data_IF_058531979066
#
_entry.id   IF_058531979066
#
_cell.length_a   1.000
_cell.length_b   1.000
_cell.length_c   1.000
_cell.angle_alpha   90.00
_cell.angle_beta   90.00
_cell.angle_gamma   90.00
#
_symmetry.space_group_name_H-M   'P 1'
#
loop_
_entity.id
_entity.type
_entity.pdbx_description
1 polymer ?
#
# COMPACT_ATOMS: atom_id res chain seq x y z
N UNK A 1 -31.95 4.89 8.31
CA UNK A 1 -31.61 6.20 8.20
C UNK A 1 -30.83 6.78 6.71
N UNK A 2 -31.75 7.80 6.02
CA UNK A 2 -31.02 8.15 4.84
C UNK A 2 -30.02 9.11 4.99
N UNK A 3 -29.49 8.45 4.13
CA UNK A 3 -28.11 9.37 3.50
C UNK A 3 -28.13 11.14 3.50
N UNK A 4 -27.27 11.64 4.10
CA UNK A 4 -26.66 13.16 3.75
C UNK A 4 -26.96 13.95 2.76
N UNK A 5 -26.92 15.21 2.39
CA UNK A 5 -26.99 15.63 1.16
C UNK A 5 -25.70 15.65 0.67
N UNK A 6 -25.49 15.21 -0.36
CA UNK A 6 -23.65 15.14 -0.64
C UNK A 6 -23.29 16.47 -2.13
N UNK A 7 -24.31 17.62 -1.79
CA UNK A 7 -23.80 18.91 -2.41
C UNK A 7 -23.02 19.22 -1.54
N UNK A 8 -21.55 20.10 -1.48
CA UNK A 8 -21.65 20.47 -0.37
C UNK A 8 -21.73 22.39 -0.48
N UNK A 9 -22.12 22.83 -1.99
CA UNK A 9 -22.81 23.93 -1.77
C UNK A 9 -24.46 23.98 -1.26
N UNK A 10 -24.66 23.28 -0.71
CA UNK A 10 -26.53 23.16 0.19
C UNK A 10 -25.95 23.19 1.24
N UNK A 11 -26.46 24.05 2.62
CA UNK A 11 -26.78 24.42 3.76
C UNK A 11 -27.10 23.21 5.03
N UNK A 12 -27.27 22.10 3.95
CA UNK A 12 -27.62 21.01 4.46
C UNK A 12 -26.79 19.68 4.54
N UNK A 13 -25.18 19.87 3.75
CA UNK A 13 -24.45 19.14 3.50
C UNK A 13 -24.40 18.20 4.40
N UNK A 14 -24.06 16.83 4.10
CA UNK A 14 -24.24 15.69 5.47
C UNK A 14 -25.07 15.71 6.01
N UNK A 15 -26.30 16.36 5.92
CA UNK A 15 -27.29 16.44 6.81
C UNK A 15 -28.15 15.50 5.95
N UNK A 16 -29.29 14.52 6.56
CA UNK A 16 -30.11 13.87 5.79
C UNK A 16 -31.53 14.58 6.77
N UNK A 17 -32.00 15.65 7.32
CA UNK A 17 -33.38 16.48 7.69
C UNK A 17 -33.96 16.77 6.25
N UNK A 18 -33.49 17.54 4.80
CA UNK A 18 -34.10 17.29 4.01
C UNK A 18 -33.68 16.30 2.94
N UNK A 19 -33.71 14.88 3.58
CA UNK A 19 -33.24 14.52 2.04
C UNK A 19 -34.37 13.37 2.00
N UNK A 20 -34.89 12.94 1.52
CA UNK A 20 -36.49 11.97 0.86
C UNK A 20 -36.30 11.25 -0.27
N UNK A 21 -36.31 9.73 -0.21
CA UNK A 21 -36.65 9.01 -0.95
C UNK A 21 -36.87 9.60 -2.49
N UNK A 22 -36.35 9.00 -3.94
CA UNK A 22 -36.79 9.32 -4.89
C UNK A 22 -36.66 8.37 -6.15
N UNK A 23 -37.58 7.65 -5.64
CA UNK A 23 -37.72 6.58 -6.46
C UNK A 23 -36.50 5.36 -6.64
N UNK A 24 -36.07 4.33 -7.61
CA UNK A 24 -35.32 4.04 -7.99
C UNK A 24 -34.76 3.63 -9.53
N UNK A 25 -33.28 3.18 -9.41
CA UNK A 25 -32.62 2.54 -10.47
C UNK A 25 -31.67 1.21 -10.37
N UNK A 26 -32.08 0.66 -11.70
CA UNK A 26 -31.43 -0.65 -11.85
C UNK A 26 -29.73 -0.87 -11.72
N UNK A 27 -29.06 -0.73 -11.36
CA UNK A 27 -27.95 -1.22 -11.58
C UNK A 27 -27.18 -2.70 -12.00
N UNK A 28 -27.29 -2.17 -13.55
CA UNK A 28 -26.59 -3.32 -14.75
C UNK A 28 -25.74 -3.81 -14.34
N UNK A 29 -24.70 -3.64 -13.15
CA UNK A 29 -23.50 -4.84 -12.96
C UNK A 29 -24.11 -5.94 -12.20
N UNK A 30 -25.03 -5.64 -11.33
CA UNK A 30 -25.67 -6.78 -10.72
C UNK A 30 -27.19 -7.16 -10.40
N UNK A 31 -27.90 -6.20 -11.19
CA UNK A 31 -29.19 -6.44 -11.42
C UNK A 31 -29.53 -5.80 -9.77
N UNK A 32 -29.16 -5.15 -8.99
CA UNK A 32 -29.57 -4.48 -7.42
C UNK A 32 -30.36 -3.48 -8.04
N UNK A 33 -31.80 -3.08 -7.19
CA UNK A 33 -32.33 -2.02 -7.32
C UNK A 33 -32.17 -1.63 -6.48
N UNK A 34 -31.65 -0.34 -6.80
CA UNK A 34 -30.51 0.79 -5.82
C UNK A 34 -31.87 1.98 -5.68
N UNK A 35 -31.91 2.37 -4.30
CA UNK A 35 -32.85 3.44 -4.13
C UNK A 35 -31.96 5.35 -4.23
N UNK A 36 -32.76 5.65 -5.29
CA UNK A 36 -32.43 6.70 -4.80
C UNK A 36 -32.95 8.28 -4.18
N UNK A 37 -32.24 8.89 -3.85
CA UNK A 37 -32.47 10.43 -2.84
C UNK A 37 -32.79 11.20 -3.50
N UNK A 38 -33.19 12.01 -2.88
CA UNK A 38 -33.16 13.66 -3.45
C UNK A 38 -32.87 14.70 -2.09
N UNK A 39 -32.41 15.69 -2.24
CA UNK A 39 -32.45 16.81 -1.18
C UNK A 39 -33.58 17.79 -1.70
N UNK A 40 -34.47 18.29 -0.96
CA UNK A 40 -35.73 18.74 -0.93
C UNK A 40 -35.01 20.61 -1.27
N UNK A 41 -33.92 20.60 -0.39
CA UNK A 41 -33.29 22.00 -0.62
C UNK A 41 -32.57 22.49 -1.28
N UNK A 42 -31.89 21.53 -2.24
CA UNK A 42 -30.98 22.21 -3.57
C UNK A 42 -31.59 20.68 -4.44
N UNK A 43 -32.31 20.14 -4.33
CA UNK A 43 -33.09 19.15 -5.24
C UNK A 43 -32.13 18.14 -5.71
N UNK A 44 -30.88 18.30 -5.50
CA UNK A 44 -29.66 17.18 -5.70
C UNK A 44 -30.09 15.70 -5.83
N UNK A 45 -29.83 14.76 -6.77
CA UNK A 45 -30.50 13.72 -6.27
C UNK A 45 -29.32 12.72 -6.48
N UNK A 46 -29.43 11.52 -5.18
CA UNK A 46 -28.14 11.11 -5.77
C UNK A 46 -28.61 9.21 -5.07
N UNK A 47 -27.62 8.27 -4.86
CA UNK A 47 -27.69 7.25 -3.64
C UNK A 47 -26.98 7.42 -2.90
N UNK A 48 -27.41 5.86 -2.22
CA UNK A 48 -25.95 5.72 -1.05
C UNK A 48 -24.66 5.56 -1.98
N UNK A 49 -24.47 4.76 -3.15
CA UNK A 49 -23.28 5.27 -3.55
C UNK A 49 -22.12 6.71 -3.81
N UNK A 50 -23.02 7.47 -4.05
CA UNK A 50 -22.50 8.87 -4.73
C UNK A 50 -21.40 9.77 -4.03
N UNK A 51 -21.46 9.37 -2.20
CA UNK A 51 -19.80 9.41 -1.90
C UNK A 51 -18.76 8.11 -1.65
N UNK A 52 -19.00 7.01 -2.54
CA UNK A 52 -18.86 6.29 -1.95
C UNK A 52 -17.22 6.00 -3.00
N UNK A 53 -16.29 5.36 -2.68
CA UNK A 53 -14.83 4.73 -4.12
C UNK A 53 -15.65 4.54 -5.31
N UNK A 54 -17.07 3.57 -5.12
CA UNK A 54 -17.61 2.92 -5.89
C UNK A 54 -18.54 3.45 -7.20
N UNK A 55 -18.41 4.81 -6.80
CA UNK A 55 -19.67 5.56 -7.51
C UNK A 55 -19.10 5.36 -8.89
N UNK A 56 -20.30 5.30 -9.67
CA UNK A 56 -19.98 5.63 -11.44
C UNK A 56 -19.15 3.98 -12.21
N UNK A 57 -18.60 2.92 -10.85
CA UNK A 57 -18.21 1.84 -11.50
C UNK A 57 -19.37 0.90 -12.12
N UNK A 58 -18.96 0.38 -13.35
CA UNK A 58 -19.57 -0.73 -14.24
C UNK A 58 -19.46 -1.96 -13.95
N UNK A 59 -18.44 -1.84 -13.24
CA UNK A 59 -18.17 -3.83 -12.86
C UNK A 59 -17.39 -3.59 -11.91
N UNK A 60 -18.74 -3.72 -10.93
CA UNK A 60 -18.27 -4.25 -9.34
C UNK A 60 -17.91 -5.55 -8.97
N UNK A 61 -18.46 -6.37 -9.66
CA UNK A 61 -18.77 -7.87 -8.91
C UNK A 61 -17.10 -8.13 -9.05
N UNK A 62 -16.33 -8.11 -10.25
CA UNK A 62 -14.83 -8.49 -9.96
C UNK A 62 -14.16 -7.73 -9.36
N UNK A 63 -14.48 -7.02 -8.13
CA UNK A 63 -13.25 -5.90 -7.12
C UNK A 63 -12.90 -7.13 -6.26
N UNK A 64 -13.73 -7.89 -5.62
CA UNK A 64 -13.08 -8.79 -4.19
C UNK A 64 -11.70 -9.91 -5.39
N UNK A 65 -12.63 -10.68 -6.63
CA UNK A 65 -11.42 -11.09 -7.24
C UNK A 65 -10.40 -10.39 -8.09
N UNK A 66 -10.76 -9.02 -8.30
CA UNK A 66 -9.27 -8.57 -8.96
C UNK A 66 -8.41 -7.78 -7.75
N UNK A 67 -8.75 -7.92 -6.36
CA UNK A 67 -8.17 -7.76 -4.98
C UNK A 67 -7.09 -9.30 -4.43
N UNK A 68 -7.76 -10.51 -4.90
CA UNK A 68 -7.27 -11.71 -4.81
C UNK A 68 -5.76 -11.66 -5.81
N UNK A 69 -6.19 -11.65 -7.17
CA UNK A 69 -5.63 -11.56 -8.17
C UNK A 69 -4.01 -10.86 -8.15
N UNK A 70 -4.59 -9.32 -7.84
CA UNK A 70 -3.25 -8.69 -7.95
C UNK A 70 -2.24 -8.82 -6.36
N UNK A 71 -3.26 -9.71 -5.58
CA UNK A 71 -2.14 -9.83 -4.22
C UNK A 71 -1.81 -11.20 -4.51
N UNK A 72 -1.73 -11.71 -5.74
CA UNK A 72 -1.22 -13.28 -6.07
C UNK A 72 -0.24 -13.43 -6.64
N UNK A 73 0.22 -12.34 -7.36
CA UNK A 73 1.31 -12.48 -8.18
C UNK A 73 1.50 -12.16 -9.64
N UNK A 74 -0.01 -11.84 -10.25
CA UNK A 74 -0.42 -12.53 -11.40
C UNK A 74 -0.67 -10.56 -12.48
N UNK A 75 0.45 -11.15 -13.64
CA UNK A 75 0.29 -9.07 -13.92
C UNK A 75 -0.87 -8.83 -14.74
N UNK A 76 -1.22 -7.59 -14.55
CA UNK A 76 -2.16 -6.47 -14.81
C UNK A 76 -3.04 -7.45 -16.25
N UNK A 77 -1.93 -7.55 -17.23
CA UNK A 77 -2.83 -7.92 -18.52
C UNK A 77 -3.72 -9.40 -18.46
N UNK A 78 -2.82 -10.26 -17.59
CA UNK A 78 -3.28 -11.61 -17.16
C UNK A 78 -4.22 -11.55 -16.36
N UNK A 79 -4.59 -10.47 -15.19
CA UNK A 79 -5.71 -10.48 -14.59
C UNK A 79 -6.85 -10.08 -15.55
N UNK A 80 -6.65 -9.36 -16.72
CA UNK A 80 -7.44 -8.76 -17.86
C UNK A 80 -8.20 -10.02 -18.84
N UNK A 81 -7.30 -10.67 -18.94
CA UNK A 81 -7.41 -11.86 -19.65
C UNK A 81 -8.45 -13.13 -18.63
N UNK A 82 -7.98 -13.52 -17.69
CA UNK A 82 -8.34 -14.21 -16.51
C UNK A 82 -9.81 -13.68 -16.13
N UNK A 83 -10.42 -12.30 -16.42
CA UNK A 83 -11.55 -11.81 -15.93
C UNK A 83 -12.41 -11.21 -17.15
N UNK A 84 -12.07 -12.07 -18.13
CA UNK A 84 -12.60 -10.90 -19.59
C UNK A 84 -12.87 -9.58 -19.57
N UNK A 85 -11.80 -9.01 -19.18
CA UNK A 85 -12.08 -7.26 -19.34
C UNK A 85 -11.36 -6.51 -19.93
N UNK A 86 -11.13 -5.85 -20.21
CA UNK A 86 -10.22 -4.62 -21.10
C UNK A 86 -9.25 -4.43 -20.31
N UNK A 87 -7.85 -3.92 -20.43
CA UNK A 87 -6.85 -3.26 -19.72
C UNK A 87 -6.92 -2.48 -18.49
N UNK A 88 -7.41 -1.40 -19.51
CA UNK A 88 -7.69 -0.36 -19.10
C UNK A 88 -8.56 -0.55 -17.97
N UNK A 89 -9.59 -1.43 -17.58
CA UNK A 89 -10.44 -1.78 -16.66
C UNK A 89 -9.49 -1.93 -15.46
N UNK A 90 -9.04 -3.13 -15.68
CA UNK A 90 -7.27 -3.45 -14.39
C UNK A 90 -6.77 -2.09 -13.60
N UNK A 91 -6.61 -1.65 -14.90
CA UNK A 91 -5.68 -0.08 -14.44
C UNK A 91 -6.34 0.75 -13.74
N UNK A 92 -7.58 1.22 -14.09
CA UNK A 92 -8.88 1.69 -13.13
C UNK A 92 -9.18 1.18 -11.47
N UNK A 93 -9.24 -0.21 -11.76
CA UNK A 93 -9.54 -1.08 -10.77
C UNK A 93 -7.90 -1.16 -9.53
N UNK A 94 -6.85 -1.12 -10.03
CA UNK A 94 -5.79 -0.88 -9.19
C UNK A 94 -5.72 0.28 -8.73
N UNK A 95 -6.51 1.17 -8.84
CA UNK A 95 -6.07 2.41 -8.43
C UNK A 95 -7.14 2.79 -6.88
N UNK A 96 -8.30 2.40 -7.76
CA UNK A 96 -9.85 2.17 -6.84
C UNK A 96 -9.02 1.18 -5.58
N UNK A 97 -8.61 -0.26 -6.07
CA UNK A 97 -8.11 -1.16 -4.48
C UNK A 97 -7.33 -0.39 -3.91
N UNK A 98 -6.37 0.12 -4.98
CA UNK A 98 -5.25 1.10 -4.02
C UNK A 98 -5.89 2.16 -2.67
N UNK A 99 -7.08 2.86 -3.21
CA UNK A 99 -7.57 3.79 -2.29
C UNK A 99 -8.05 2.92 -1.29
N UNK A 100 -8.87 1.58 -1.91
CA UNK A 100 -9.64 1.38 -0.70
C UNK A 100 -9.19 0.37 0.25
N UNK A 101 -7.45 -0.14 -0.06
CA UNK A 101 -6.73 -0.39 0.77
C UNK A 101 -5.84 0.35 1.62
N UNK A 102 -5.83 1.61 1.12
CA UNK A 102 -5.05 2.47 2.63
C UNK A 102 -6.43 3.09 3.22
N UNK A 103 -7.84 2.90 3.03
CA UNK A 103 -8.90 3.16 4.09
C UNK A 103 -8.73 2.32 5.31
N UNK A 104 -8.49 0.55 4.19
CA UNK A 104 -8.91 -0.08 5.72
C UNK A 104 -7.51 -0.74 6.37
N UNK A 105 -6.40 0.43 5.68
CA UNK A 105 -5.05 0.00 6.78
C UNK A 105 -5.30 1.36 7.55
N UNK A 106 -5.49 2.50 7.47
CA UNK A 106 -5.89 3.46 8.29
C UNK A 106 -6.65 2.86 9.34
N UNK A 107 -7.87 2.12 9.08
CA UNK A 107 -8.79 1.70 10.01
C UNK A 107 -7.93 0.90 10.98
N UNK A 108 -7.30 -0.03 10.44
CA UNK A 108 -6.42 -1.24 11.00
C UNK A 108 -5.22 -0.79 12.10
N UNK A 109 -4.86 0.44 11.85
CA UNK A 109 -3.67 0.81 12.54
C UNK A 109 -4.00 2.39 13.58
N UNK A 110 -5.56 2.50 13.81
CA UNK A 110 -6.75 2.85 14.25
C UNK A 110 -6.82 1.85 15.98
N UNK A 111 -7.11 0.40 15.27
CA UNK A 111 -7.39 -0.47 16.31
C UNK A 111 -6.01 -1.31 16.86
N UNK A 112 -5.09 -1.11 15.98
CA UNK A 112 -3.84 -1.30 16.90
C UNK A 112 -3.47 -0.30 17.74
N UNK A 113 -3.53 1.37 17.67
CA UNK A 113 -2.94 2.29 18.40
C UNK A 113 -3.73 2.13 20.02
N UNK A 114 -4.55 1.10 19.98
CA UNK A 114 -4.96 0.80 21.80
C UNK A 114 -4.19 0.08 22.31
N UNK A 115 -3.62 -0.92 21.48
CA UNK A 115 -2.22 -2.18 22.08
C UNK A 115 -1.09 -1.79 22.00
N UNK A 116 -0.66 -0.77 21.14
CA UNK A 116 0.73 -0.41 20.88
C UNK A 116 1.50 -1.82 20.32
N UNK A 117 2.62 -1.65 19.24
CA UNK A 117 3.59 -2.39 18.50
C UNK A 117 4.83 -2.06 19.64
N UNK A 118 4.77 -3.25 19.90
CA UNK A 118 6.06 -3.10 21.28
C UNK A 118 7.54 -4.03 20.74
N UNK A 119 7.33 -4.28 19.31
CA UNK A 119 8.56 -4.93 18.22
C UNK A 119 8.72 -4.62 17.17
N UNK A 120 8.95 -3.06 16.33
CA UNK A 120 9.32 -2.85 15.15
C UNK A 120 10.83 -3.42 14.23
N UNK A 121 10.39 -4.07 13.14
CA UNK A 121 11.21 -4.57 12.59
C UNK A 121 10.84 -3.15 11.12
N UNK A 122 11.89 -2.98 10.81
CA UNK A 122 12.11 -1.72 9.38
C UNK A 122 13.02 -2.28 8.43
N UNK A 123 13.25 -1.84 6.69
CA UNK A 123 14.24 -2.32 5.82
C UNK A 123 13.59 -1.97 4.47
N UNK A 124 14.25 -1.99 3.61
CA UNK A 124 14.36 -1.26 2.54
C UNK A 124 14.16 -2.16 1.39
N UNK A 125 13.61 -2.64 0.94
CA UNK A 125 13.39 -3.24 -0.84
C UNK A 125 13.81 -2.31 -2.07
N UNK A 126 14.90 -2.68 -2.70
CA UNK A 126 15.33 -1.93 -3.47
C UNK A 126 14.66 -2.58 -5.05
N UNK A 127 13.86 -1.93 -5.67
CA UNK A 127 13.22 -2.27 -6.73
C UNK A 127 13.38 -1.03 -7.92
N UNK A 128 12.76 -1.49 -9.14
CA UNK A 128 13.18 -0.45 -10.25
C UNK A 128 11.74 0.12 -11.19
N UNK A 129 12.21 1.17 -11.06
CA UNK A 129 11.20 2.17 -12.34
C UNK A 129 11.78 1.72 -13.65
N UNK A 130 11.36 1.28 -14.70
CA UNK A 130 11.45 0.63 -15.99
C UNK A 130 13.20 -0.12 -15.90
N UNK A 131 13.91 0.50 -15.02
CA UNK A 131 15.12 0.09 -15.07
C UNK A 131 15.72 -0.07 -14.22
N UNK A 132 17.09 -0.73 -13.97
CA UNK A 132 18.30 -0.42 -12.85
C UNK A 132 18.66 0.84 -12.94
N UNK A 133 18.74 1.32 -13.87
CA UNK A 133 19.20 2.94 -13.63
C UNK A 133 18.11 4.11 -13.27
N UNK A 134 17.11 3.39 -13.11
CA UNK A 134 16.14 4.48 -12.31
C UNK A 134 15.63 3.26 -10.91
N UNK A 135 15.97 3.18 -9.76
CA UNK A 135 16.18 2.58 -8.78
C UNK A 135 15.03 3.15 -8.25
N UNK A 136 14.18 2.77 -7.09
CA UNK A 136 13.35 2.96 -6.16
C UNK A 136 13.80 2.05 -4.76
N UNK A 137 13.81 2.88 -3.52
CA UNK A 137 13.84 2.29 -2.68
C UNK A 137 12.40 2.01 -1.98
N UNK A 138 11.85 0.85 -1.62
CA UNK A 138 10.30 0.59 -1.01
C UNK A 138 11.11 0.48 0.66
N UNK A 139 10.56 1.33 1.51
CA UNK A 139 11.06 1.69 2.97
C UNK A 139 9.73 0.80 3.73
N UNK A 140 9.93 -0.27 4.18
CA UNK A 140 8.69 -1.37 4.70
C UNK A 140 9.08 -1.45 6.59
N UNK A 141 8.14 -1.12 7.49
CA UNK A 141 7.77 -1.44 8.68
C UNK A 141 6.46 -2.50 9.20
N UNK A 142 7.23 -3.24 9.91
CA UNK A 142 5.93 -4.66 10.20
C UNK A 142 6.52 -4.74 11.53
N UNK A 143 5.38 -5.20 12.26
CA UNK A 143 5.59 -5.66 13.89
C UNK A 143 5.77 -7.22 13.97
N UNK A 144 7.24 -7.20 14.38
CA UNK A 144 7.84 -8.58 14.22
C UNK A 144 7.15 -9.39 15.30
N UNK A 145 6.10 -9.06 16.18
CA UNK A 145 5.44 -10.53 17.21
C UNK A 145 4.25 -10.49 15.89
N UNK A 146 3.48 -9.87 15.38
CA UNK A 146 2.26 -10.02 14.48
C UNK A 146 2.42 -10.46 13.27
N UNK A 147 4.12 -9.90 13.08
CA UNK A 147 3.57 -10.14 11.18
C UNK A 147 2.86 -9.07 10.72
N UNK A 148 2.23 -8.60 11.57
CA UNK A 148 1.29 -6.94 11.03
C UNK A 148 2.21 -6.13 10.33
N UNK A 149 1.83 -5.56 8.81
CA UNK A 149 2.89 -5.19 7.88
C UNK A 149 2.16 -3.38 8.46
N UNK A 150 2.65 -2.48 9.00
CA UNK A 150 2.30 -1.25 9.38
C UNK A 150 2.62 0.03 8.19
N UNK A 151 3.50 0.18 7.83
CA UNK A 151 3.60 0.77 5.97
C UNK A 151 4.52 0.33 4.99
N UNK A 152 4.13 0.78 4.26
CA UNK A 152 5.34 0.84 3.13
C UNK A 152 5.30 1.82 2.46
N UNK A 153 6.35 2.63 1.75
CA UNK A 153 6.59 3.82 0.96
C UNK A 153 7.61 3.69 -0.24
N UNK A 154 7.16 4.19 -1.35
CA UNK A 154 8.38 4.32 -2.31
C UNK A 154 9.19 5.32 -2.57
N UNK A 155 10.76 5.52 -2.77
CA UNK A 155 11.10 6.91 -2.60
C UNK A 155 11.76 6.42 -4.33
N UNK A 156 12.17 7.52 -4.64
CA UNK A 156 13.47 7.64 -6.19
C UNK A 156 14.88 7.43 -5.42
N UNK A 157 15.70 6.96 -5.26
CA UNK A 157 17.31 6.82 -5.23
C UNK A 157 17.96 6.84 -6.46
N UNK A 158 18.76 7.64 -5.96
CA UNK A 158 19.75 7.31 -7.47
C UNK A 158 20.63 5.97 -7.69
N UNK A 159 21.19 5.79 -8.83
CA UNK A 159 21.86 4.93 -9.44
C UNK A 159 22.81 4.52 -8.37
N UNK A 160 23.56 3.37 -8.01
CA UNK A 160 25.16 3.22 -6.71
C UNK A 160 25.81 2.53 -7.77
N UNK A 161 27.23 2.46 -7.22
CA UNK A 161 27.98 1.55 -7.40
C UNK A 161 28.06 2.02 -9.13
N UNK A 162 28.97 0.44 -10.55
CA UNK A 162 29.12 1.12 -11.80
C UNK A 162 27.87 1.42 -12.77
N UNK A 163 26.64 1.27 -11.85
CA UNK A 163 25.42 1.90 -12.62
C UNK A 163 25.22 3.58 -12.86
N UNK A 164 26.31 4.11 -11.46
CA UNK A 164 25.20 5.44 -11.26
C UNK A 164 26.05 6.55 -12.74
N UNK A 165 27.27 6.41 -13.01
CA UNK A 165 28.12 7.08 -14.48
C UNK A 165 26.36 6.99 -15.51
N UNK A 166 26.57 5.60 -16.28
CA UNK A 166 25.54 5.24 -17.03
C UNK A 166 23.95 6.41 -16.71
N UNK A 167 23.40 5.91 -15.87
CA UNK A 167 22.23 6.35 -15.12
C UNK A 167 22.27 8.26 -15.32
N UNK A 168 23.34 8.44 -14.64
CA UNK A 168 23.62 10.01 -15.24
C UNK A 168 24.14 10.56 -16.66
N UNK A 169 24.38 9.74 -17.29
CA UNK A 169 24.56 9.94 -18.74
C UNK A 169 23.17 9.79 -19.69
N UNK A 170 22.56 8.89 -19.40
CA UNK A 170 21.36 8.40 -19.85
C UNK A 170 20.00 9.36 -19.23
N UNK A 171 19.98 9.38 -18.15
CA UNK A 171 18.35 10.53 -17.42
C UNK A 171 18.55 11.43 -16.34
N UNK A 172 19.97 12.09 -16.31
CA UNK A 172 20.54 12.95 -15.44
C UNK A 172 20.55 12.46 -13.86
N UNK A 173 20.97 13.75 -13.10
CA UNK A 173 21.20 13.64 -11.89
C UNK A 173 19.71 13.22 -11.47
N UNK A 174 19.60 12.27 -10.44
CA UNK A 174 18.25 11.71 -9.87
C UNK A 174 18.41 12.10 -8.29
N UNK A 175 17.37 12.80 -7.85
CA UNK A 175 17.44 13.16 -6.18
C UNK A 175 16.89 11.99 -5.68
N UNK A 176 17.90 11.80 -4.29
CA UNK A 176 17.29 10.84 -3.53
C UNK A 176 16.08 11.22 -2.68
N UNK A 177 15.00 10.62 -2.30
CA UNK A 177 13.96 11.22 -1.49
C UNK A 177 14.28 10.24 -0.44
N UNK A 178 15.05 9.48 -0.30
CA UNK A 178 15.09 8.31 0.86
C UNK A 178 14.63 8.90 2.30
N UNK A 179 15.30 9.62 2.10
CA UNK A 179 15.31 10.07 3.78
C UNK A 179 13.30 10.38 3.91
N UNK A 180 13.40 11.55 3.09
CA UNK A 180 11.65 11.73 2.98
C UNK A 180 11.14 10.78 3.19
N UNK A 181 11.23 9.51 2.77
CA UNK A 181 9.79 8.63 2.64
C UNK A 181 10.18 7.81 3.97
N UNK A 182 11.49 7.81 4.66
CA UNK A 182 11.71 6.96 5.95
C UNK A 182 11.30 7.63 6.79
N UNK A 183 11.38 9.47 6.74
CA UNK A 183 10.30 10.26 7.84
C UNK A 183 8.58 9.76 7.40
N UNK A 184 8.37 10.18 6.40
CA UNK A 184 6.65 9.93 6.55
C UNK A 184 6.02 8.57 6.63
N UNK A 185 7.29 7.45 6.84
CA UNK A 185 6.71 5.81 6.79
C UNK A 185 6.82 6.19 8.52
N UNK A 186 7.99 6.71 9.32
CA UNK A 186 7.88 7.02 11.01
C UNK A 186 6.85 7.82 11.49
N UNK A 187 6.15 8.85 10.86
CA UNK A 187 5.25 9.62 11.44
C UNK A 187 4.12 9.21 11.09
N UNK A 188 3.67 8.52 10.54
CA UNK A 188 2.59 7.26 9.93
C UNK A 188 2.51 6.47 11.12
N UNK A 189 3.46 6.06 11.00
CA UNK A 189 3.37 4.50 12.59
C UNK A 189 3.64 5.05 13.98
N UNK A 190 4.30 6.10 14.21
CA UNK A 190 4.32 6.58 15.74
C UNK A 190 3.40 6.75 16.37
N UNK A 191 1.86 6.98 15.90
CA UNK A 191 0.95 6.95 17.10
C UNK A 191 0.99 5.10 16.96
N UNK A 192 1.17 4.17 16.53
CA UNK A 192 0.89 2.89 16.69
C UNK A 192 1.96 2.10 17.43
N UNK A 193 3.03 2.52 17.29
CA UNK A 193 4.58 1.90 18.01
C UNK A 193 4.33 2.13 19.23
N UNK A 194 4.88 1.53 20.52
CA UNK A 194 5.03 2.03 21.66
C UNK A 194 6.36 2.95 22.11
N UNK A 195 6.07 3.98 22.73
CA UNK A 195 7.87 4.70 22.69
C UNK A 195 8.99 4.19 23.34
N UNK A 196 8.47 3.09 23.82
CA UNK A 196 9.75 2.35 24.24
C UNK A 196 9.68 0.64 23.81
N UNK A 197 9.82 0.83 22.58
CA UNK A 197 9.86 -0.41 21.58
C UNK A 197 11.11 -1.24 21.50
N UNK A 198 11.39 -1.96 21.28
CA UNK A 198 12.21 -2.94 20.64
C UNK A 198 12.19 -2.85 19.24
N UNK A 199 13.03 -1.79 18.49
CA UNK A 199 13.63 -1.53 17.54
C UNK A 199 14.16 -1.98 16.60
N UNK A 200 14.61 -3.02 15.66
CA UNK A 200 15.44 -3.48 14.92
C UNK A 200 15.01 -3.11 13.00
N UNK A 201 16.37 -2.93 12.70
CA UNK A 201 16.73 -2.81 11.56
C UNK A 201 18.09 -3.60 10.69
N UNK A 202 18.48 -3.82 9.61
CA UNK A 202 19.76 -3.61 8.93
C UNK A 202 20.72 -2.23 8.99
N UNK A 203 21.83 -2.41 8.38
CA UNK A 203 22.70 -1.07 9.12
C UNK A 203 22.74 -0.38 7.70
N UNK A 204 21.97 1.10 7.99
CA UNK A 204 21.72 1.88 6.82
C UNK A 204 22.71 3.38 7.73
N UNK A 205 23.14 4.11 7.40
CA UNK A 205 23.30 5.68 7.71
C UNK A 205 22.34 6.48 8.62
N UNK A 206 21.09 6.45 7.70
CA UNK A 206 19.96 7.34 8.21
C UNK A 206 19.47 6.77 9.29
N UNK A 207 19.59 5.23 8.70
CA UNK A 207 18.14 4.76 10.15
C UNK A 207 18.17 5.33 11.64
N UNK A 208 19.33 5.60 12.00
CA UNK A 208 19.68 5.86 13.71
C UNK A 208 19.33 7.26 14.10
N UNK A 209 19.53 8.00 12.76
CA UNK A 209 19.05 9.65 12.74
C UNK A 209 17.22 9.57 12.82
N UNK A 210 16.79 8.75 12.01
CA UNK A 210 15.39 8.60 11.85
C UNK A 210 14.79 8.21 13.23
N UNK A 211 15.14 6.88 13.62
CA UNK A 211 14.59 6.04 14.70
C UNK A 211 14.86 7.03 16.26
N UNK A 212 16.00 7.43 15.83
CA UNK A 212 16.11 8.67 17.24
C UNK A 212 15.28 10.16 17.36
N UNK A 213 14.47 10.32 16.15
CA UNK A 213 13.69 11.63 16.06
C UNK A 213 12.71 11.13 16.43
N UNK A 214 12.03 9.60 16.08
CA UNK A 214 10.52 9.08 16.46
C UNK A 214 10.36 8.90 17.73
N UNK A 215 11.72 8.22 18.14
CA UNK A 215 11.49 6.76 19.32
C UNK A 215 12.96 7.48 19.95
N UNK A 216 13.11 8.20 20.73
CA UNK A 216 14.13 8.28 21.86
C UNK A 216 14.52 7.64 22.78
N UNK A 217 13.06 7.51 23.49
CA UNK A 217 13.23 5.84 24.36
C UNK A 217 13.23 4.88 23.57
N UNK A 218 13.27 3.75 22.72
CA UNK A 218 13.08 3.28 22.10
C UNK A 218 14.54 2.35 22.61
N UNK A 219 14.59 0.85 22.42
CA UNK A 219 15.48 -0.13 22.54
C UNK A 219 16.08 -0.11 20.93
N UNK A 220 16.71 0.75 20.26
CA UNK A 220 17.13 0.22 19.01
C UNK A 220 18.32 -0.24 18.86
N UNK A 221 18.03 -1.64 17.95
CA UNK A 221 19.91 -2.24 17.97
C UNK A 221 19.70 -2.61 15.94
N UNK A 222 21.05 -2.32 15.24
CA UNK A 222 21.38 -2.71 14.39
C UNK A 222 21.79 -3.72 13.78
N UNK A 223 21.62 -4.03 12.82
CA UNK A 223 22.24 -6.32 12.40
C UNK A 223 22.80 -6.00 11.30
N UNK A 224 24.23 -6.40 11.04
CA UNK A 224 24.74 -6.08 9.74
C UNK A 224 24.17 -7.07 8.99
N UNK A 225 24.01 -7.04 7.61
CA UNK A 225 23.24 -7.80 6.71
C UNK A 225 24.27 -9.15 6.42
N UNK A 226 23.56 -10.11 6.63
CA UNK A 226 23.74 -11.53 6.17
C UNK A 226 23.45 -12.03 4.50
N UNK A 227 24.65 -12.91 4.22
CA UNK A 227 24.33 -13.66 2.65
C UNK A 227 23.14 -13.69 2.66
N UNK A 228 22.61 -13.39 1.97
CA UNK A 228 20.96 -14.44 1.71
C UNK A 228 21.27 -16.04 1.18
N UNK A 229 20.17 -16.74 1.14
CA UNK A 229 19.56 -17.86 0.86
C UNK A 229 19.45 -17.68 -0.82
N UNK A 230 19.65 -18.41 -1.79
CA UNK A 230 19.09 -18.18 -3.35
C UNK A 230 17.91 -18.51 -3.19
N UNK A 231 17.37 -19.81 -2.51
CA UNK A 231 16.09 -20.07 -2.47
C UNK A 231 15.19 -19.47 -2.06
N UNK A 232 15.54 -18.33 -1.10
CA UNK A 232 14.72 -17.45 -0.35
C UNK A 232 14.42 -15.76 -0.60
N UNK A 233 14.59 -15.93 -2.31
CA UNK A 233 14.15 -15.17 -3.38
C UNK A 233 15.24 -13.80 -3.03
N UNK A 234 16.46 -14.30 -2.70
CA UNK A 234 17.21 -13.40 -1.60
C UNK A 234 17.28 -12.58 -0.48
N UNK A 235 15.99 -12.65 0.21
CA UNK A 235 15.81 -12.23 1.33
C UNK A 235 16.21 -12.59 2.67
N UNK A 236 15.85 -13.70 2.61
CA UNK A 236 15.83 -14.85 3.69
C UNK A 236 17.45 -15.20 3.92
N UNK A 237 18.09 -15.19 5.24
CA UNK A 237 19.37 -15.62 5.55
C UNK A 237 19.65 -16.85 5.70
N UNK A 238 20.68 -17.36 5.05
CA UNK A 238 21.14 -18.37 4.98
C UNK A 238 21.13 -19.26 6.61
N UNK A 239 21.52 -18.27 8.15
CA UNK A 239 22.24 -19.04 8.55
C UNK A 239 20.34 -19.13 9.34
N UNK A 240 20.33 -20.28 10.96
CA UNK A 240 18.59 -20.27 10.69
C UNK A 240 18.37 -19.69 12.18
N UNK A 241 19.03 -18.71 12.57
CA UNK A 241 18.76 -17.40 13.32
C UNK A 241 18.74 -16.14 12.69
N UNK A 242 17.87 -15.54 12.07
CA UNK A 242 17.32 -14.11 11.36
C UNK A 242 16.94 -13.27 12.70
N UNK A 243 17.82 -12.31 13.01
CA UNK A 243 17.52 -11.31 14.49
C UNK A 243 16.33 -10.62 13.23
N UNK A 244 16.29 -10.16 12.03
CA UNK A 244 14.64 -9.53 11.51
C UNK A 244 14.67 -10.42 10.31
N UNK A 245 14.21 -11.77 10.97
CA UNK A 245 13.30 -12.63 10.16
C UNK A 245 12.37 -11.59 9.63
N UNK A 246 11.48 -11.03 10.51
CA UNK A 246 9.75 -10.39 10.56
C UNK A 246 10.37 -10.02 9.54
N UNK A 247 11.10 -9.09 8.90
CA UNK A 247 11.26 -7.55 7.73
C UNK A 247 11.87 -8.47 6.33
N UNK A 248 12.23 -9.44 7.00
CA UNK A 248 13.31 -9.99 5.79
C UNK A 248 12.56 -11.04 4.99
N UNK A 249 11.34 -11.78 5.70
CA UNK A 249 10.21 -12.28 5.17
C UNK A 249 9.49 -12.44 4.25
N UNK A 250 8.75 -10.96 4.89
CA UNK A 250 8.13 -9.57 4.68
C UNK A 250 8.07 -9.51 3.18
N UNK A 251 9.59 -8.82 3.37
CA UNK A 251 10.45 -8.83 1.63
C UNK A 251 10.22 -9.40 1.08
N UNK A 252 10.56 -10.86 1.13
CA UNK A 252 10.45 -12.10 0.09
C UNK A 252 9.06 -12.18 -0.10
N UNK A 253 8.02 -11.97 0.76
CA UNK A 253 6.38 -12.13 0.42
C UNK A 253 6.27 -11.48 -0.77
N UNK A 254 6.83 -9.52 -0.53
CA UNK A 254 6.15 -9.11 -1.65
C UNK A 254 6.70 -8.91 -2.52
N UNK A 255 7.86 -9.91 -2.57
CA UNK A 255 8.47 -10.49 -4.23
C UNK A 255 7.71 -11.36 -4.64
N UNK A 256 7.26 -12.30 -3.37
CA UNK A 256 6.33 -13.95 -4.25
C UNK A 256 5.17 -13.26 -4.63
N UNK A 257 4.87 -12.10 -4.12
CA UNK A 257 2.87 -12.18 -4.45
C UNK A 257 2.46 -11.00 -5.26
N UNK A 258 3.76 -9.45 -5.75
CA UNK A 258 3.41 -8.89 -6.12
C UNK A 258 4.61 -9.08 -7.44
N UNK A 259 4.05 -8.89 -8.70
CA UNK A 259 4.87 -9.44 -9.71
C UNK A 259 5.36 -8.37 -10.28
N UNK A 260 5.87 -7.45 -10.25
CA UNK A 260 6.60 -6.43 -10.51
C UNK A 260 7.46 -6.22 -9.43
N UNK A 261 7.44 -6.76 -8.06
CA UNK A 261 8.91 -6.76 -7.41
C UNK A 261 9.77 -8.10 -7.51
N UNK A 262 9.43 -9.07 -8.72
CA UNK A 262 9.57 -10.47 -8.63
C UNK A 262 11.08 -10.01 -9.08
N UNK A 263 12.23 -10.47 -8.75
CA UNK A 263 13.48 -10.85 -9.24
C UNK A 263 13.88 -11.51 -10.74
N UNK A 264 14.52 -10.22 -11.92
CA UNK A 264 14.22 -10.83 -13.22
C UNK A 264 12.92 -10.66 -14.14
N UNK A 265 11.63 -10.07 -13.73
CA UNK A 265 10.91 -9.71 -13.88
C UNK A 265 10.38 -8.98 -15.43
N UNK A 266 9.55 -9.25 -16.22
CA UNK A 266 9.35 -8.44 -17.25
C UNK A 266 7.96 -7.41 -17.14
N UNK A 267 7.23 -7.38 -15.71
CA UNK A 267 6.47 -6.55 -15.24
C UNK A 267 7.10 -5.62 -14.53
N UNK A 268 7.95 -4.78 -15.54
CA UNK A 268 8.48 -3.45 -14.19
C UNK A 268 7.37 -2.37 -14.27
N UNK A 269 7.53 -1.79 -12.72
CA UNK A 269 7.33 -0.53 -12.42
C UNK A 269 7.46 0.61 -13.72
N UNK A 270 6.00 1.33 -14.28
CA UNK A 270 6.49 2.57 -14.41
C UNK A 270 6.31 3.49 -14.09
N UNK A 271 5.22 4.06 -13.05
CA UNK A 271 5.30 4.73 -12.28
C UNK A 271 5.35 4.47 -10.73
N UNK A 272 6.36 5.19 -9.93
CA UNK A 272 6.32 5.17 -8.63
C UNK A 272 4.79 4.94 -7.79
N UNK A 273 3.97 6.01 -8.15
CA UNK A 273 2.73 5.81 -7.99
C UNK A 273 2.18 4.81 -7.59
N UNK A 274 1.82 4.21 -9.31
CA UNK A 274 1.37 2.78 -8.89
C UNK A 274 1.70 1.32 -8.39
N UNK A 275 3.74 1.55 -8.08
CA UNK A 275 3.64 0.73 -6.87
C UNK A 275 2.93 0.59 -5.84
N UNK A 276 2.99 1.98 -5.50
CA UNK A 276 2.59 2.13 -4.00
C UNK A 276 0.82 1.98 -3.88
N UNK A 277 0.08 2.11 -4.85
CA UNK A 277 -1.33 1.32 -5.30
C UNK A 277 -1.45 -0.03 -5.29
N UNK A 278 -0.35 -0.59 -5.63
CA UNK A 278 -0.20 -2.57 -5.35
C UNK A 278 0.19 -2.71 -4.09
N UNK A 279 1.10 -1.99 -3.65
CA UNK A 279 1.40 -2.14 -2.54
C UNK A 279 0.59 -2.42 -1.14
N UNK A 280 -0.02 -1.19 -1.56
CA UNK A 280 -1.13 -0.95 -0.28
C UNK A 280 -2.48 -1.49 -0.69
N UNK A 281 -2.85 -2.52 -1.50
CA UNK A 281 -3.36 -3.87 -1.79
C UNK A 281 -3.20 -4.98 -1.59
N UNK A 282 -1.32 -5.46 -1.33
CA UNK A 282 -1.10 -6.38 -1.09
C UNK A 282 -0.97 -6.48 0.45
N UNK A 283 -0.85 -5.19 1.24
CA UNK A 283 -0.96 -4.62 2.80
C UNK A 283 -2.06 -5.28 3.14
N UNK A 284 -3.13 -4.26 2.57
CA UNK A 284 -4.66 -5.04 3.32
C UNK A 284 -4.48 -5.96 2.51
N UNK A 285 -4.37 -7.28 1.66
CA UNK A 285 -4.65 -8.56 1.71
C UNK A 285 -3.68 -9.29 2.71
N UNK A 286 -2.42 -9.09 3.20
CA UNK A 286 -1.55 -9.62 3.74
C UNK A 286 -2.17 -9.91 5.36
N UNK A 287 -2.85 -8.30 5.74
CA UNK A 287 -3.19 -8.07 7.34
C UNK A 287 -4.57 -8.20 7.69
N UNK A 288 -5.55 -8.59 6.63
CA UNK A 288 -6.72 -8.84 6.55
C UNK A 288 -7.28 -10.59 6.24
N UNK A 289 -5.95 -10.89 5.62
CA UNK A 289 -6.77 -12.65 4.97
C UNK A 289 -5.02 -13.60 5.28
N UNK A 290 -4.05 -12.97 5.42
CA UNK A 290 -3.04 -14.17 5.54
C UNK A 290 -2.74 -14.20 7.00
N UNK A 291 -2.57 -13.58 8.06
CA UNK A 291 -2.76 -13.16 9.42
C UNK A 291 -4.22 -13.26 10.17
N UNK A 292 -4.88 -13.21 9.46
CA UNK A 292 -6.22 -13.90 10.13
C UNK A 292 -6.57 -15.23 10.34
#
# INVERSE_FOLDING_TARGET
MNPGCPNSGCNYFQKNTFCKKDGYYLRKDDSRQIQRYKCSACSKKFSRATGTLEFGQKKRRINKTIFKILSSGVSMRRSAIILGVHRTTIDRKLVYLGQKSRQMHADLLLKIGTQKVERLQFDDLITTEHTKLKPLSISVAVDARSRVILGAFVSQIPAFGHLASLSRQKYGKRKSYHKESMMKLFEKITPVVSPYAEIKSDEHRIYKEVVREFFPNADYKQYKGEKAMIAGLGELKKNGRDPLFAINHTCAMLRANINRLFRRTWCTTKKPKRLEDHLAIYIAFHNSVLLS
#
